data_IF_727547992888
#
_entry.id   IF_727547992888
#
_cell.length_a   1.000
_cell.length_b   1.000
_cell.length_c   1.000
_cell.angle_alpha   90.00
_cell.angle_beta   90.00
_cell.angle_gamma   90.00
#
_symmetry.space_group_name_H-M   'P 1'
#
loop_
_entity.id
_entity.type
_entity.pdbx_description
1 polymer ?
#
# COMPACT_ATOMS: atom_id res chain seq x y z
N UNK A 1 30.71 31.81 -0.52
CA UNK A 1 29.59 31.91 -0.10
C UNK A 1 30.71 33.36 0.70
N UNK A 2 30.78 34.51 0.04
CA UNK A 2 32.18 35.47 0.24
C UNK A 2 31.38 37.14 -0.46
N UNK A 3 30.30 37.00 -0.47
CA UNK A 3 29.49 38.35 -1.29
C UNK A 3 28.48 39.01 -0.77
N UNK A 4 28.19 38.28 0.64
CA UNK A 4 26.68 38.68 1.01
C UNK A 4 27.48 38.48 2.56
N UNK A 5 26.84 40.12 3.36
CA UNK A 5 26.83 40.03 4.81
C UNK A 5 25.44 40.45 5.16
N UNK A 6 25.46 39.96 6.61
CA UNK A 6 24.02 40.14 7.35
C UNK A 6 23.78 41.19 7.98
N UNK A 7 23.03 42.01 8.06
CA UNK A 7 23.25 43.29 8.98
C UNK A 7 21.74 43.31 9.53
N UNK A 8 21.85 43.52 10.78
CA UNK A 8 20.54 44.16 11.64
C UNK A 8 20.34 45.37 11.72
N UNK A 9 19.17 45.96 10.62
CA UNK A 9 19.16 47.30 11.39
C UNK A 9 18.23 48.04 12.00
N UNK A 10 16.93 47.32 12.56
CA UNK A 10 16.34 47.47 13.41
C UNK A 10 15.36 46.13 14.15
N UNK A 11 15.34 46.31 15.69
CA UNK A 11 14.26 45.58 16.22
C UNK A 11 12.84 45.99 16.16
N UNK A 12 11.70 44.93 15.78
CA UNK A 12 10.27 45.90 15.82
C UNK A 12 9.73 44.54 16.34
N UNK A 13 8.43 45.01 17.12
CA UNK A 13 7.25 43.70 17.20
C UNK A 13 6.27 43.85 15.82
N UNK A 14 5.65 42.48 16.31
CA UNK A 14 4.40 42.28 14.82
C UNK A 14 4.03 42.89 14.42
N UNK A 15 3.42 43.46 15.26
CA UNK A 15 2.48 44.49 14.31
C UNK A 15 2.91 45.36 13.62
N UNK A 16 4.14 46.52 13.69
CA UNK A 16 4.98 47.31 13.04
C UNK A 16 6.00 47.05 11.99
N UNK A 17 6.05 45.68 11.80
CA UNK A 17 6.86 44.76 10.77
C UNK A 17 6.76 45.22 9.41
N UNK A 18 5.61 45.18 9.13
CA UNK A 18 5.45 45.46 7.38
C UNK A 18 5.63 47.09 6.93
N UNK A 19 5.43 48.42 8.27
CA UNK A 19 5.84 49.38 8.38
C UNK A 19 7.73 49.89 8.38
N UNK A 20 8.01 49.09 9.34
CA UNK A 20 9.31 49.38 9.72
C UNK A 20 10.24 48.34 8.23
N UNK A 21 9.87 47.68 7.51
CA UNK A 21 10.24 46.91 6.31
C UNK A 21 9.71 48.17 5.13
N UNK A 22 8.99 48.68 5.18
CA UNK A 22 8.57 49.60 4.42
C UNK A 22 9.83 50.85 4.49
N UNK A 23 9.84 51.63 5.43
CA UNK A 23 10.69 52.16 5.80
C UNK A 23 12.29 52.15 5.11
N UNK A 24 12.75 50.88 5.30
CA UNK A 24 13.91 50.62 4.97
C UNK A 24 14.57 50.36 3.52
N UNK A 25 13.08 49.82 3.10
CA UNK A 25 13.05 49.32 1.58
C UNK A 25 13.01 50.85 0.94
N UNK A 26 12.51 51.97 1.25
CA UNK A 26 12.17 53.08 0.71
C UNK A 26 13.63 54.32 1.11
N UNK A 27 14.27 53.85 2.05
CA UNK A 27 15.35 54.68 2.40
C UNK A 27 16.54 54.37 1.50
N UNK A 28 16.79 52.49 1.84
CA UNK A 28 18.12 52.35 1.03
C UNK A 28 17.95 51.79 -0.44
N UNK A 29 16.97 52.11 -1.00
CA UNK A 29 16.39 51.69 -2.42
C UNK A 29 17.42 50.19 -2.88
N UNK A 30 17.32 49.12 -2.28
CA UNK A 30 18.14 48.16 -2.85
C UNK A 30 18.10 47.43 -4.19
N UNK A 31 19.04 47.59 -5.08
CA UNK A 31 19.52 47.45 -6.20
C UNK A 31 18.50 45.81 -6.70
N UNK A 32 19.09 45.11 -6.08
CA UNK A 32 18.36 43.88 -6.00
C UNK A 32 16.70 43.46 -5.41
N UNK A 33 15.87 44.38 -5.09
CA UNK A 33 14.57 44.24 -4.59
C UNK A 33 13.56 44.49 -5.82
N UNK A 34 12.63 42.54 -6.27
CA UNK A 34 12.09 42.80 -7.30
C UNK A 34 10.74 43.60 -6.65
N UNK A 35 10.50 43.19 -5.73
CA UNK A 35 9.26 44.14 -4.68
C UNK A 35 9.07 44.95 -4.10
N UNK A 36 9.31 46.21 -4.27
CA UNK A 36 9.51 47.63 -3.58
C UNK A 36 8.26 47.97 -2.65
N UNK A 37 7.06 47.04 -2.20
CA UNK A 37 6.32 47.31 -1.49
C UNK A 37 6.32 46.14 -0.50
N UNK A 38 6.60 46.12 0.98
CA UNK A 38 6.19 45.36 1.80
C UNK A 38 4.97 44.79 1.99
N UNK A 39 4.93 43.52 2.68
CA UNK A 39 3.69 42.95 2.35
C UNK A 39 4.00 41.38 3.27
N UNK A 40 2.68 41.00 3.18
CA UNK A 40 2.35 39.61 4.23
C UNK A 40 1.63 38.66 3.09
N UNK A 41 2.75 37.74 2.31
CA UNK A 41 1.35 36.67 2.25
C UNK A 41 0.78 35.60 3.15
N UNK A 42 0.60 35.89 4.44
CA UNK A 42 -0.29 35.25 5.24
C UNK A 42 -1.18 35.49 5.05
N UNK A 43 -2.47 34.17 4.54
CA UNK A 43 -3.75 34.53 4.72
C UNK A 43 -4.02 34.61 2.74
N UNK A 44 -2.59 34.62 2.22
CA UNK A 44 -3.23 34.83 0.36
C UNK A 44 -3.83 33.34 0.07
N UNK A 45 -4.84 33.85 -0.80
CA UNK A 45 -5.31 32.85 -1.38
C UNK A 45 -5.43 32.87 -3.07
N UNK A 46 -4.61 31.75 -3.27
CA UNK A 46 -4.29 31.54 -4.81
C UNK A 46 -5.53 31.55 -5.51
N UNK A 47 -5.17 31.86 -6.83
CA UNK A 47 -6.57 32.00 -8.17
C UNK A 47 -6.81 30.99 -8.22
N UNK A 48 -7.81 30.50 -8.59
CA UNK A 48 -8.18 29.47 -9.36
C UNK A 48 -6.92 28.75 -10.40
N UNK A 49 -7.27 29.73 -11.31
CA UNK A 49 -6.05 29.35 -12.29
C UNK A 49 -4.43 28.51 -11.90
N UNK A 50 -4.15 29.23 -10.64
CA UNK A 50 -2.83 29.12 -10.09
C UNK A 50 -3.42 27.46 -9.76
N UNK A 51 -4.13 27.13 -8.88
CA UNK A 51 -4.40 26.22 -7.95
C UNK A 51 -4.19 24.74 -9.17
N UNK A 52 -5.30 25.23 -10.37
CA UNK A 52 -5.06 24.02 -11.37
C UNK A 52 -3.81 23.85 -11.95
N UNK A 53 -3.27 24.84 -12.38
CA UNK A 53 -1.39 24.41 -12.91
C UNK A 53 -0.95 24.05 -11.99
N UNK A 54 -0.80 24.08 -11.01
CA UNK A 54 -0.35 23.40 -9.31
C UNK A 54 -0.47 21.94 -9.42
N UNK A 55 -2.50 21.92 -9.50
CA UNK A 55 -2.59 20.67 -9.60
C UNK A 55 -2.11 19.51 -10.17
N UNK A 56 -1.98 20.30 -11.66
CA UNK A 56 -1.56 19.65 -13.07
C UNK A 56 0.21 19.20 -12.87
N UNK A 57 0.64 20.21 -12.35
CA UNK A 57 2.07 19.68 -12.02
C UNK A 57 1.73 18.70 -10.91
N UNK A 58 1.63 18.67 -9.88
CA UNK A 58 1.20 18.07 -9.03
C UNK A 58 0.87 16.18 -9.26
N UNK A 59 0.17 16.18 -10.46
CA UNK A 59 -0.49 14.64 -11.23
C UNK A 59 0.67 14.06 -11.70
N UNK A 60 0.57 12.72 -10.64
CA UNK A 60 1.70 11.97 -11.12
C UNK A 60 3.14 11.43 -10.51
N UNK A 61 3.06 12.30 -9.86
CA UNK A 61 4.72 12.59 -8.23
C UNK A 61 4.55 11.40 -7.89
N UNK A 62 5.52 10.40 -7.74
CA UNK A 62 5.84 9.62 -7.39
C UNK A 62 6.70 9.37 -5.98
N UNK A 63 6.22 8.81 -5.03
CA UNK A 63 6.97 8.43 -3.97
C UNK A 63 8.18 7.52 -4.11
N UNK A 64 9.37 8.08 -3.43
CA UNK A 64 10.42 6.74 -3.97
C UNK A 64 9.98 5.49 -2.61
N UNK A 65 10.54 4.53 -2.80
CA UNK A 65 10.18 3.42 -2.16
C UNK A 65 10.17 3.43 -0.15
N UNK A 66 11.49 4.08 -0.04
CA UNK A 66 11.96 5.01 1.15
C UNK A 66 10.80 5.52 1.79
N UNK A 67 10.07 6.38 1.30
CA UNK A 67 9.21 7.37 1.73
C UNK A 67 7.83 6.41 1.85
N UNK A 68 7.63 5.27 0.71
CA UNK A 68 6.72 5.01 1.21
C UNK A 68 6.43 3.85 2.13
N UNK A 69 7.51 3.08 2.17
CA UNK A 69 7.45 2.58 3.65
C UNK A 69 7.55 3.23 5.03
N UNK A 70 8.34 4.50 4.56
CA UNK A 70 7.86 5.31 6.01
C UNK A 70 6.40 5.77 6.61
N UNK A 71 6.11 6.22 5.20
CA UNK A 71 4.72 6.65 5.32
C UNK A 71 3.57 5.50 5.85
N UNK A 72 4.25 4.03 5.47
CA UNK A 72 3.29 2.54 5.45
C UNK A 72 3.34 2.36 7.70
N UNK A 73 4.40 2.36 7.57
CA UNK A 73 5.12 2.40 8.91
C UNK A 73 4.20 3.69 9.99
N UNK A 74 4.30 4.55 9.57
CA UNK A 74 3.51 5.85 10.44
C UNK A 74 2.01 5.64 10.35
N UNK A 75 1.15 4.71 9.31
CA UNK A 75 -0.04 4.40 9.61
C UNK A 75 -0.41 3.44 10.07
N UNK A 76 0.18 2.87 10.25
CA UNK A 76 -0.11 1.09 11.36
C UNK A 76 0.08 1.52 13.09
N UNK A 77 -0.49 0.31 13.49
CA UNK A 77 -0.50 0.16 15.13
C UNK A 77 -1.26 1.38 15.89
N UNK A 78 -0.78 2.04 16.70
CA UNK A 78 -1.11 3.12 17.54
C UNK A 78 -1.43 4.39 16.54
N UNK A 79 -0.29 4.44 15.46
CA UNK A 79 -0.80 6.07 14.72
C UNK A 79 -1.91 5.64 13.93
N UNK A 80 -2.35 4.74 13.68
CA UNK A 80 -3.97 4.87 13.13
C UNK A 80 -4.99 4.91 14.19
N UNK A 81 -5.88 6.18 13.08
CA UNK A 81 -6.77 7.28 13.96
C UNK A 81 -7.83 5.64 14.21
N UNK A 82 -7.93 4.80 13.83
CA UNK A 82 -8.78 3.57 14.12
C UNK A 82 -8.46 2.62 15.23
N UNK A 83 -6.82 2.46 15.71
CA UNK A 83 -6.65 1.74 16.22
C UNK A 83 -6.82 1.76 17.71
N UNK A 84 -7.74 0.58 18.17
CA UNK A 84 -8.52 -0.30 19.05
C UNK A 84 -9.82 -0.06 19.04
N UNK A 85 -10.22 0.83 18.03
CA UNK A 85 -11.62 1.04 17.87
C UNK A 85 -12.54 -0.41 17.13
N UNK A 86 -13.38 -0.20 17.51
CA UNK A 86 -14.38 -1.75 16.77
C UNK A 86 -15.41 -0.50 16.38
N UNK A 87 -15.87 -1.51 15.07
CA UNK A 87 -16.95 -1.09 14.20
C UNK A 87 -18.30 -1.15 15.15
N UNK A 88 -19.05 -0.39 14.79
CA UNK A 88 -20.75 -0.03 15.18
C UNK A 88 -21.22 -1.41 14.69
N UNK A 89 -22.34 -1.95 15.62
CA UNK A 89 -23.01 -3.45 15.01
C UNK A 89 -23.86 -2.91 13.85
N UNK A 90 -24.38 -1.43 13.43
CA UNK A 90 -24.76 -1.12 12.05
C UNK A 90 -24.07 -1.25 10.87
N UNK A 91 -22.60 -1.06 11.04
CA UNK A 91 -21.71 -1.14 10.07
C UNK A 91 -21.21 -2.46 9.83
N UNK A 92 -21.18 -3.26 11.07
CA UNK A 92 -20.83 -4.65 10.97
C UNK A 92 -21.76 -5.07 10.14
N UNK A 93 -23.51 -4.84 10.69
CA UNK A 93 -24.16 -5.73 9.85
C UNK A 93 -24.53 -4.96 8.03
N UNK A 94 -24.29 -3.95 7.77
CA UNK A 94 -24.19 -3.29 6.11
C UNK A 94 -22.94 -4.24 5.70
N UNK A 95 -21.48 -4.44 6.41
CA UNK A 95 -20.40 -5.14 5.74
C UNK A 95 -20.85 -6.73 5.32
N UNK A 96 -21.80 -7.79 6.05
CA UNK A 96 -22.23 -8.66 6.02
C UNK A 96 -22.82 -8.54 5.45
N UNK A 97 -24.16 -7.85 4.73
CA UNK A 97 -24.89 -7.44 3.53
C UNK A 97 -23.94 -7.90 2.34
N UNK A 98 -22.86 -7.05 1.77
CA UNK A 98 -22.35 -6.42 1.14
C UNK A 98 -21.41 -7.69 0.95
N UNK A 99 -21.17 -8.13 1.72
CA UNK A 99 -20.14 -9.32 1.68
C UNK A 99 -21.39 -10.34 0.88
N UNK A 100 -22.52 -11.36 1.40
CA UNK A 100 -23.38 -11.82 0.76
C UNK A 100 -23.55 -11.08 -0.55
N UNK A 101 -23.83 -10.07 -1.17
CA UNK A 101 -24.06 -9.59 -2.17
C UNK A 101 -22.65 -9.68 -3.44
N UNK A 102 -21.36 -10.51 -2.98
CA UNK A 102 -20.66 -10.06 -3.56
C UNK A 102 -20.84 -11.28 -4.90
N UNK A 103 -20.31 -11.45 -6.18
CA UNK A 103 -20.40 -12.23 -7.20
C UNK A 103 -18.66 -13.05 -7.09
N UNK A 104 -18.76 -14.51 -5.95
CA UNK A 104 -17.42 -15.20 -6.41
C UNK A 104 -17.14 -15.44 -7.65
N UNK A 105 -16.18 -14.88 -7.76
CA UNK A 105 -14.68 -15.44 -9.17
C UNK A 105 -14.10 -16.44 -8.04
N UNK A 106 -14.27 -18.02 -8.93
CA UNK A 106 -13.39 -18.58 -8.90
C UNK A 106 -12.17 -18.73 -9.07
N UNK A 107 -11.04 -18.73 -8.30
CA UNK A 107 -10.07 -18.83 -8.62
C UNK A 107 -9.29 -20.63 -8.49
N UNK A 108 -8.95 -20.57 -10.27
CA UNK A 108 -8.42 -21.84 -10.29
C UNK A 108 -7.12 -22.34 -9.71
N UNK A 109 -7.65 -23.64 -9.02
CA UNK A 109 -6.96 -24.66 -7.92
C UNK A 109 -5.49 -24.89 -8.61
N UNK A 110 -4.82 -25.24 -7.64
CA UNK A 110 -3.80 -26.62 -8.53
C UNK A 110 -4.09 -27.89 -8.95
N UNK A 111 -4.27 -28.26 -9.74
CA UNK A 111 -4.60 -29.42 -10.70
C UNK A 111 -3.87 -31.11 -10.10
N UNK A 112 -4.06 -31.45 -9.70
CA UNK A 112 -3.89 -32.84 -8.96
C UNK A 112 -4.15 -34.09 -9.88
N UNK A 113 -2.52 -34.72 -10.34
CA UNK A 113 -2.81 -36.30 -11.31
C UNK A 113 -2.61 -37.35 -9.76
N UNK A 114 -3.91 -38.15 -10.22
CA UNK A 114 -3.82 -39.26 -8.84
C UNK A 114 -3.57 -40.68 -9.81
N UNK A 115 -2.87 -41.35 -9.48
CA UNK A 115 -2.54 -42.55 -10.23
C UNK A 115 -2.88 -43.88 -9.62
N UNK A 116 -3.80 -44.72 -9.81
CA UNK A 116 -4.29 -45.85 -8.67
C UNK A 116 -3.34 -47.14 -9.72
N UNK A 117 -2.62 -47.23 -8.56
CA UNK A 117 -1.79 -48.46 -8.78
C UNK A 117 -2.37 -50.10 -9.25
N UNK A 118 -3.68 -50.35 -8.81
CA UNK A 118 -4.26 -51.34 -8.49
C UNK A 118 -5.04 -51.59 -10.47
N UNK A 119 -5.68 -50.44 -10.68
CA UNK A 119 -6.66 -50.20 -11.76
C UNK A 119 -5.58 -49.57 -13.19
N UNK A 120 -4.34 -49.14 -12.79
CA UNK A 120 -3.58 -48.49 -13.31
C UNK A 120 -4.09 -47.35 -14.48
N UNK A 121 -5.46 -46.72 -13.26
CA UNK A 121 -6.23 -45.45 -14.09
C UNK A 121 -5.32 -44.20 -13.77
N UNK A 122 -5.25 -42.85 -14.08
CA UNK A 122 -5.14 -41.71 -13.56
C UNK A 122 -6.13 -41.04 -14.04
N UNK A 123 -6.61 -40.37 -12.77
CA UNK A 123 -7.73 -39.54 -12.39
C UNK A 123 -6.50 -37.86 -12.65
N UNK A 124 -7.55 -37.04 -13.15
CA UNK A 124 -6.97 -35.62 -13.04
C UNK A 124 -8.35 -34.38 -12.39
N UNK A 125 -7.52 -34.19 -11.24
CA UNK A 125 -8.49 -33.00 -10.77
C UNK A 125 -8.51 -31.54 -10.51
N UNK A 126 -9.52 -30.94 -10.58
CA UNK A 126 -9.66 -29.28 -10.64
C UNK A 126 -8.23 -28.68 -9.60
N UNK A 127 -8.57 -29.09 -8.13
CA UNK A 127 -8.15 -28.94 -7.10
C UNK A 127 -7.63 -29.85 -6.01
N UNK A 128 -6.78 -29.55 -5.32
CA UNK A 128 -6.14 -29.95 -4.53
C UNK A 128 -7.46 -30.61 -2.94
N UNK A 129 -7.91 -29.71 -2.95
CA UNK A 129 -9.49 -30.06 -2.32
C UNK A 129 -10.32 -31.59 -3.04
N UNK A 130 -10.70 -31.11 -3.94
CA UNK A 130 -11.49 -32.12 -4.89
C UNK A 130 -10.53 -33.94 -5.43
N UNK A 131 -9.74 -33.62 -4.99
CA UNK A 131 -8.65 -34.79 -4.74
C UNK A 131 -8.46 -35.37 -3.73
N UNK A 132 -8.33 -34.59 -2.66
CA UNK A 132 -8.42 -34.70 -1.07
C UNK A 132 -9.71 -35.62 -0.67
N UNK A 133 -11.17 -34.59 -1.26
CA UNK A 133 -12.13 -35.86 -1.31
C UNK A 133 -12.29 -37.15 -1.74
N UNK A 134 -11.21 -37.11 -3.20
CA UNK A 134 -11.81 -38.24 -3.78
C UNK A 134 -10.69 -39.48 -2.93
N UNK A 135 -9.92 -39.35 -2.28
CA UNK A 135 -9.08 -39.74 -1.40
C UNK A 135 -9.76 -40.01 -0.52
N UNK A 136 -10.58 -39.26 0.33
CA UNK A 136 -10.93 -39.43 1.48
C UNK A 136 -9.90 -39.37 2.51
N UNK A 137 -9.32 -37.76 2.20
CA UNK A 137 -8.08 -37.29 3.52
C UNK A 137 -8.56 -35.70 3.10
N UNK A 138 -7.61 -35.53 4.12
CA UNK A 138 -7.59 -34.16 4.61
C UNK A 138 -6.61 -33.16 3.60
N UNK A 139 -6.64 -32.12 3.02
CA UNK A 139 -6.36 -31.15 2.15
C UNK A 139 -4.64 -30.69 2.85
N UNK A 140 -4.46 -31.18 4.12
CA UNK A 140 -3.07 -30.98 4.91
C UNK A 140 -2.42 -31.95 4.93
N UNK A 141 -3.08 -33.13 4.97
CA UNK A 141 -2.50 -34.40 4.79
C UNK A 141 -1.47 -34.51 3.52
N UNK A 142 -2.46 -33.92 2.38
CA UNK A 142 -1.74 -34.21 0.76
C UNK A 142 -0.73 -33.14 0.78
N UNK A 143 -1.12 -31.96 1.24
CA UNK A 143 0.32 -30.65 0.97
C UNK A 143 1.30 -31.57 1.76
N UNK A 144 0.98 -31.75 3.26
CA UNK A 144 2.37 -32.39 4.02
C UNK A 144 3.03 -33.38 3.54
N UNK A 145 2.56 -34.34 2.95
CA UNK A 145 3.14 -35.12 1.79
C UNK A 145 3.82 -34.61 1.26
N UNK A 146 3.40 -34.19 0.01
CA UNK A 146 4.06 -33.45 -0.94
C UNK A 146 5.49 -32.85 -0.99
N UNK A 147 5.34 -31.85 0.44
CA UNK A 147 6.84 -31.61 0.99
C UNK A 147 7.70 -31.88 1.40
N UNK A 148 6.85 -33.18 2.09
CA UNK A 148 7.81 -34.35 2.63
C UNK A 148 8.82 -34.94 1.05
N UNK A 149 7.94 -35.16 0.13
CA UNK A 149 8.17 -36.02 -1.02
C UNK A 149 9.61 -35.13 -1.81
N UNK A 150 9.09 -33.37 -1.83
CA UNK A 150 10.35 -32.48 -2.55
C UNK A 150 11.75 -32.82 -1.93
N UNK A 151 11.21 -32.82 -0.42
CA UNK A 151 13.02 -32.71 0.43
C UNK A 151 13.45 -34.15 0.39
N UNK A 152 12.76 -35.35 0.18
CA UNK A 152 13.27 -36.58 0.26
C UNK A 152 13.48 -37.31 -1.54
N UNK A 153 13.27 -36.34 -2.15
CA UNK A 153 13.05 -36.70 -3.61
C UNK A 153 12.61 -38.02 -4.50
N UNK A 154 11.56 -38.47 -3.50
CA UNK A 154 11.07 -39.79 -3.43
C UNK A 154 9.44 -39.53 -3.76
N UNK A 155 8.49 -39.85 -4.49
CA UNK A 155 7.23 -40.12 -4.21
C UNK A 155 6.73 -41.27 -3.39
N UNK A 156 6.73 -41.40 -2.55
CA UNK A 156 6.13 -42.57 -1.84
C UNK A 156 4.67 -43.06 -2.23
N UNK A 157 4.37 -44.24 -1.87
CA UNK A 157 2.68 -44.77 -2.15
C UNK A 157 1.69 -44.16 -0.96
N UNK A 158 0.75 -43.34 -1.44
CA UNK A 158 -0.35 -43.63 -0.57
C UNK A 158 -1.64 -44.23 -0.08
N UNK A 159 -1.74 -44.63 1.08
CA UNK A 159 -2.34 -45.61 1.52
C UNK A 159 -1.72 -47.14 0.89
N UNK A 160 -0.50 -47.22 0.06
CA UNK A 160 0.07 -47.95 -0.39
C UNK A 160 -0.29 -48.74 -1.82
N UNK A 161 -1.41 -47.64 -2.04
CA UNK A 161 -2.01 -47.89 -3.91
C UNK A 161 -2.36 -46.74 -4.34
N UNK A 162 -1.84 -45.39 -4.19
CA UNK A 162 -1.63 -44.52 -5.13
C UNK A 162 -0.55 -43.60 -5.26
N UNK A 163 -0.42 -43.02 -6.79
CA UNK A 163 0.63 -42.38 -6.53
C UNK A 163 0.31 -40.42 -6.62
N UNK A 164 0.74 -39.72 -6.19
CA UNK A 164 -0.04 -38.50 -5.74
C UNK A 164 0.55 -37.25 -6.60
N UNK A 165 0.38 -36.73 -7.61
CA UNK A 165 1.38 -35.53 -8.31
C UNK A 165 0.71 -33.73 -8.15
N UNK A 166 0.93 -32.98 -7.56
CA UNK A 166 0.46 -31.99 -7.28
C UNK A 166 1.42 -31.08 -8.43
N UNK A 167 0.57 -30.40 -9.37
CA UNK A 167 0.79 -29.60 -10.59
C UNK A 167 1.11 -28.68 -9.97
N UNK A 168 2.33 -27.33 -9.98
CA UNK A 168 2.55 -26.60 -9.42
C UNK A 168 3.48 -25.41 -10.60
N UNK A 169 2.78 -25.92 -11.87
CA UNK A 169 3.50 -25.12 -12.69
C UNK A 169 2.55 -23.90 -13.53
N UNK A 170 2.57 -22.71 -13.68
CA UNK A 170 1.12 -21.62 -13.37
C UNK A 170 0.53 -21.53 -14.53
#
# INVERSE_FOLDING_TARGET
>A
MSNFNLHILEYSDSENVIMCEQKWIDLLQPEYNLSPRAGSSKGYKHSPESIEKMKVSATGRKHTEEVKDLMSKNRTGSNNSFYNKKHTAETIERFKEIAKNREYVPVKGLEVEITDLETNTITVHSSIREAAKFLNSDIKTLLRREASQRDKGVNKLYKNRYVIYINRNP
#
